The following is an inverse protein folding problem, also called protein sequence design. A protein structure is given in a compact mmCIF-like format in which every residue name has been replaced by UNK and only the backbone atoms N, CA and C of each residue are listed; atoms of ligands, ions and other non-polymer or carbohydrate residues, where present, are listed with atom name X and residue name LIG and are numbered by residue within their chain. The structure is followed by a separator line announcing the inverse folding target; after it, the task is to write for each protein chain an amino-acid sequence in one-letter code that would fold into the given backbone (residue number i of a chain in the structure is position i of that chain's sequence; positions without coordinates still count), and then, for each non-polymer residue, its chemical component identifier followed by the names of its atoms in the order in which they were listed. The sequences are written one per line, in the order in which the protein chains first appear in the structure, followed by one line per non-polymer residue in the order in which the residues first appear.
data_IF_473545549190
#
_entry.id   IF_473545549190
#
_cell.length_a   1.000
_cell.length_b   1.000
_cell.length_c   1.000
_cell.angle_alpha   90.00
_cell.angle_beta   90.00
_cell.angle_gamma   90.00
#
_symmetry.space_group_name_H-M   'P 1'
#
loop_
_entity.id
_entity.type
_entity.pdbx_description
1 polymer ?
#
# COMPACT_ATOMS: atom_id res chain seq x y z
N UNK A 1 64.13 25.33 4.25
CA UNK A 1 62.69 26.23 3.40
C UNK A 1 61.22 25.69 4.90
N UNK A 2 61.10 27.51 4.86
CA UNK A 2 59.93 27.58 5.26
C UNK A 2 58.70 27.40 5.23
N UNK A 3 57.72 26.78 4.96
CA UNK A 3 56.69 26.84 3.71
C UNK A 3 55.19 27.74 4.97
N UNK A 4 55.57 29.05 4.15
CA UNK A 4 54.40 30.40 4.44
C UNK A 4 53.03 29.74 4.26
N UNK A 5 52.36 29.11 5.73
CA UNK A 5 50.87 29.13 5.48
C UNK A 5 50.14 30.64 5.32
N UNK A 6 49.59 30.55 4.04
CA UNK A 6 48.33 32.22 3.84
C UNK A 6 47.27 31.74 4.74
N UNK A 7 46.50 31.99 5.17
CA UNK A 7 45.52 32.12 5.49
C UNK A 7 44.33 32.19 4.78
N UNK A 8 43.90 31.45 4.06
CA UNK A 8 42.85 31.40 3.06
C UNK A 8 42.05 31.89 4.19
N UNK A 9 41.10 33.50 3.69
CA UNK A 9 39.62 33.65 4.62
C UNK A 9 38.64 32.90 3.91
N UNK A 10 38.05 32.07 4.94
CA UNK A 10 36.83 31.55 5.07
C UNK A 10 35.64 32.26 4.56
N UNK A 11 35.27 32.81 3.29
CA UNK A 11 34.04 33.73 3.30
C UNK A 11 33.05 32.96 2.76
N UNK A 12 31.80 32.84 3.29
CA UNK A 12 30.66 32.52 3.21
C UNK A 12 30.05 32.96 2.28
N UNK A 13 29.79 32.61 0.96
CA UNK A 13 29.35 32.87 -0.14
C UNK A 13 27.91 33.40 0.30
N UNK A 14 27.97 34.73 -0.21
CA UNK A 14 26.40 35.40 0.35
C UNK A 14 25.42 34.67 -0.54
N UNK A 15 24.19 34.32 0.15
CA UNK A 15 22.98 33.77 -0.12
C UNK A 15 22.41 34.42 -1.75
N UNK A 16 22.49 35.68 -1.85
CA UNK A 16 22.31 36.43 -3.35
C UNK A 16 22.72 36.25 -4.09
N UNK A 17 23.89 35.14 -4.19
CA UNK A 17 24.84 34.78 -5.45
C UNK A 17 24.20 33.24 -5.83
N UNK A 18 23.51 32.59 -4.88
CA UNK A 18 22.68 31.38 -5.51
C UNK A 18 21.90 31.44 -6.75
N UNK A 19 21.82 31.45 -7.59
CA UNK A 19 21.16 31.32 -8.99
C UNK A 19 19.70 29.94 -8.43
N UNK A 20 19.22 30.50 -8.85
CA UNK A 20 18.22 29.26 -8.90
C UNK A 20 18.20 27.85 -8.34
N UNK A 21 18.46 27.93 -9.80
CA UNK A 21 19.09 26.64 -10.24
C UNK A 21 20.02 25.64 -9.42
N UNK A 22 21.14 26.54 -8.45
CA UNK A 22 21.87 25.77 -7.83
C UNK A 22 21.43 25.61 -5.89
N UNK A 23 20.00 25.88 -5.83
CA UNK A 23 19.39 24.63 -4.86
C UNK A 23 18.86 24.02 -5.10
N UNK A 24 18.51 23.63 -6.60
CA UNK A 24 17.64 22.66 -6.75
C UNK A 24 18.01 21.19 -6.99
N UNK A 25 19.14 21.10 -6.98
CA UNK A 25 19.95 19.75 -6.53
C UNK A 25 19.80 19.14 -4.92
N UNK A 26 20.25 20.34 -4.15
CA UNK A 26 20.38 20.51 -2.75
C UNK A 26 19.09 20.33 -2.24
N UNK A 27 18.31 20.40 -2.60
CA UNK A 27 16.40 20.60 -2.34
C UNK A 27 15.70 19.44 -3.03
N UNK A 28 16.61 18.27 -4.15
CA UNK A 28 15.71 17.01 -4.43
C UNK A 28 16.14 16.91 -3.44
N UNK A 29 17.38 15.99 -3.24
CA UNK A 29 18.74 15.42 -2.25
C UNK A 29 18.23 15.67 -0.71
N UNK A 30 17.36 16.74 -0.21
CA UNK A 30 16.74 16.77 0.54
C UNK A 30 15.64 16.38 1.02
N UNK A 31 14.81 16.40 0.23
CA UNK A 31 13.48 16.11 0.11
C UNK A 31 13.36 14.81 -0.63
N UNK A 32 13.84 14.16 -1.37
CA UNK A 32 14.75 12.41 -1.21
C UNK A 32 14.41 11.58 -0.42
N UNK A 33 14.80 12.33 1.01
CA UNK A 33 15.19 11.67 2.19
C UNK A 33 14.17 11.92 3.01
N UNK A 34 14.07 13.48 3.38
CA UNK A 34 13.19 13.64 4.40
C UNK A 34 11.46 13.24 3.92
N UNK A 35 10.91 13.65 2.48
CA UNK A 35 9.37 13.30 2.46
C UNK A 35 9.12 11.67 2.68
N UNK A 36 10.05 10.36 2.63
CA UNK A 36 9.64 9.20 2.37
C UNK A 36 10.12 8.54 4.14
N UNK A 37 10.63 9.43 4.81
CA UNK A 37 10.47 9.11 6.31
C UNK A 37 9.70 9.79 7.28
N UNK A 38 8.95 10.97 6.49
CA UNK A 38 7.89 11.87 7.34
C UNK A 38 6.25 11.01 7.07
N UNK A 39 6.55 10.33 6.01
CA UNK A 39 5.47 9.86 5.32
C UNK A 39 5.82 8.30 6.12
N UNK A 40 6.99 7.53 6.67
CA UNK A 40 6.67 6.37 6.95
C UNK A 40 6.21 6.74 8.71
N UNK A 41 6.81 7.81 9.38
CA UNK A 41 6.46 8.59 10.81
C UNK A 41 5.58 8.51 11.16
N UNK A 42 4.58 9.14 10.16
CA UNK A 42 3.40 9.71 10.53
C UNK A 42 2.44 8.25 9.91
N UNK A 43 2.93 7.17 9.87
CA UNK A 43 2.30 6.15 9.17
C UNK A 43 1.56 6.12 7.73
N UNK A 44 1.80 7.36 6.98
CA UNK A 44 0.81 7.69 6.38
C UNK A 44 0.19 6.21 5.87
N UNK A 45 -0.89 5.36 5.07
CA UNK A 45 -0.83 4.45 4.42
C UNK A 45 -1.15 3.64 5.46
N UNK A 46 -0.71 3.26 6.51
CA UNK A 46 -1.21 1.80 7.51
C UNK A 46 -2.72 2.13 7.72
N UNK A 47 -3.73 1.11 7.46
CA UNK A 47 -4.90 1.16 7.73
C UNK A 47 -5.15 1.60 9.29
N UNK A 48 -6.16 2.05 9.44
CA UNK A 48 -6.26 2.87 10.90
C UNK A 48 -6.87 1.33 11.27
N UNK A 49 -7.03 1.02 12.47
CA UNK A 49 -8.21 0.25 13.08
C UNK A 49 -8.66 0.97 14.27
N UNK A 50 -9.96 0.42 13.99
CA UNK A 50 -11.62 1.16 14.62
C UNK A 50 -11.39 0.44 16.61
N UNK A 51 -10.65 -0.85 16.19
CA UNK A 51 -10.54 -1.57 17.80
C UNK A 51 -12.04 -2.03 17.53
N UNK A 52 -12.85 -2.29 17.01
CA UNK A 52 -13.92 -3.04 16.70
C UNK A 52 -14.23 -4.19 18.04
N UNK A 53 -14.95 -4.48 19.33
CA UNK A 53 -14.53 -6.03 19.43
C UNK A 53 -15.16 -6.86 19.06
N UNK A 54 -15.93 -6.76 18.14
CA UNK A 54 -16.56 -7.93 17.75
C UNK A 54 -16.92 -7.80 16.09
N UNK A 55 -16.17 -8.28 15.01
CA UNK A 55 -16.00 -8.09 13.89
C UNK A 55 -16.77 -9.21 13.12
N UNK A 56 -17.02 -8.70 11.69
CA UNK A 56 -17.69 -9.37 10.33
C UNK A 56 -16.72 -10.00 10.13
N UNK A 57 -15.88 -11.13 10.33
CA UNK A 57 -14.70 -11.84 9.59
C UNK A 57 -14.59 -12.48 8.37
N UNK A 58 -15.54 -12.90 8.04
CA UNK A 58 -15.73 -13.48 7.18
C UNK A 58 -17.69 -13.58 6.49
N UNK A 59 -17.84 -13.56 4.83
CA UNK A 59 -19.01 -13.27 4.47
C UNK A 59 -19.28 -14.60 3.39
N UNK A 60 -20.37 -16.22 3.54
CA UNK A 60 -20.29 -16.64 2.36
C UNK A 60 -22.13 -16.50 2.03
N UNK A 61 -22.07 -15.72 1.38
CA UNK A 61 -23.54 -14.89 0.92
C UNK A 61 -24.31 -15.56 -0.43
N UNK A 62 -23.47 -16.34 -1.43
CA UNK A 62 -23.58 -16.53 -2.52
C UNK A 62 -23.47 -18.20 -2.66
N UNK A 63 -23.75 -18.98 -1.84
CA UNK A 63 -23.66 -20.54 -2.47
C UNK A 63 -24.02 -20.74 -3.54
N UNK A 64 -23.68 -22.12 -4.17
CA UNK A 64 -24.47 -22.75 -5.05
C UNK A 64 -25.29 -23.31 -4.37
N UNK A 65 -26.42 -24.09 -6.02
CA UNK A 65 -27.71 -24.19 -5.51
C UNK A 65 -27.78 -25.77 -4.43
N UNK A 66 -28.10 -25.49 -3.04
CA UNK A 66 -28.38 -26.56 -2.14
C UNK A 66 -27.64 -26.15 -1.04
N UNK A 67 -26.34 -25.18 -1.12
CA UNK A 67 -25.45 -24.91 -0.32
C UNK A 67 -26.17 -23.57 0.55
N UNK A 68 -25.50 -23.52 1.73
CA UNK A 68 -26.36 -22.86 3.04
C UNK A 68 -25.54 -21.18 3.26
N UNK A 69 -26.14 -20.02 3.02
CA UNK A 69 -25.30 -18.88 3.35
C UNK A 69 -25.11 -18.39 4.65
N UNK A 70 -24.24 -18.01 5.00
CA UNK A 70 -23.43 -17.91 6.56
C UNK A 70 -22.91 -16.78 6.61
N UNK A 71 -22.36 -15.75 7.91
CA UNK A 71 -21.67 -15.07 8.32
C UNK A 71 -20.66 -15.67 9.37
N UNK A 72 -19.69 -15.11 9.33
CA UNK A 72 -18.70 -15.59 10.30
C UNK A 72 -18.22 -14.05 11.47
N UNK A 73 -18.26 -14.64 11.93
CA UNK A 73 -18.07 -13.00 13.59
C UNK A 73 -16.86 -13.81 14.41
N UNK A 74 -15.86 -12.46 14.82
CA UNK A 74 -14.54 -13.18 15.23
C UNK A 74 -14.31 -12.21 16.27
N UNK A 75 -14.40 -12.28 17.43
CA UNK A 75 -13.83 -11.80 18.75
C UNK A 75 -12.55 -11.37 18.79
N UNK A 76 -12.17 -10.26 18.58
CA UNK A 76 -11.01 -9.60 18.99
C UNK A 76 -10.76 -9.39 20.21
N UNK A 77 -11.29 -9.83 20.99
CA UNK A 77 -11.18 -9.48 22.80
C UNK A 77 -10.41 -10.58 23.32
N UNK A 78 -10.09 -10.28 24.80
CA UNK A 78 -9.45 -11.47 25.76
C UNK A 78 -10.61 -12.14 26.49
N UNK A 79 -11.88 -11.27 26.18
CA UNK A 79 -13.29 -12.00 27.08
C UNK A 79 -14.45 -12.35 25.85
N UNK A 80 -15.01 -13.04 26.82
CA UNK A 80 -16.64 -13.49 25.97
C UNK A 80 -16.98 -12.99 25.35
N UNK A 81 -17.73 -12.71 24.44
CA UNK A 81 -18.72 -11.28 24.15
C UNK A 81 -20.25 -12.30 24.07
N UNK A 82 -21.10 -12.04 24.98
CA UNK A 82 -22.44 -12.16 24.36
C UNK A 82 -23.22 -11.21 23.55
N UNK A 83 -23.31 -12.29 22.21
CA UNK A 83 -24.11 -12.04 21.20
C UNK A 83 -25.47 -11.99 21.25
N UNK A 84 -26.24 -12.47 22.36
CA UNK A 84 -27.61 -13.05 22.55
C UNK A 84 -28.67 -11.55 22.36
N UNK A 85 -29.31 -11.73 21.38
CA UNK A 85 -30.06 -10.75 20.58
C UNK A 85 -29.61 -9.83 19.62
N UNK A 86 -28.55 -9.84 19.59
CA UNK A 86 -27.66 -9.36 18.41
C UNK A 86 -28.51 -9.86 16.97
N UNK A 87 -28.30 -8.82 16.00
CA UNK A 87 -28.91 -9.14 14.47
C UNK A 87 -27.88 -8.75 13.47
N UNK A 88 -27.76 -9.76 12.59
CA UNK A 88 -27.65 -9.44 10.92
C UNK A 88 -28.65 -9.22 10.22
N UNK A 89 -28.34 -7.94 9.44
CA UNK A 89 -29.76 -7.68 8.43
C UNK A 89 -29.18 -7.12 7.41
N UNK A 90 -29.51 -7.22 5.91
CA UNK A 90 -29.27 -6.29 5.16
C UNK A 90 -30.22 -5.52 5.03
N UNK A 91 -29.34 -4.66 3.95
CA UNK A 91 -30.41 -3.12 3.40
C UNK A 91 -31.65 -3.16 3.96
N UNK A 92 -32.14 -3.66 3.93
CA UNK A 92 -34.45 -4.24 3.38
C UNK A 92 -34.26 -4.68 4.99
N UNK A 93 -34.06 -5.26 5.62
CA UNK A 93 -34.09 -6.28 7.11
C UNK A 93 -33.54 -6.90 7.47
N UNK A 94 -34.08 -7.82 8.77
CA UNK A 94 -33.26 -8.36 9.86
C UNK A 94 -33.16 -10.02 8.74
N UNK A 95 -31.95 -10.87 9.09
CA UNK A 95 -32.03 -11.82 8.53
C UNK A 95 -32.00 -13.45 9.78
N UNK A 96 -31.50 -12.28 10.70
CA UNK A 96 -31.13 -13.16 12.04
C UNK A 96 -30.95 -12.76 13.13
N UNK A 97 -31.23 -13.29 14.41
CA UNK A 97 -31.33 -12.70 15.50
C UNK A 97 -30.05 -13.98 16.36
N UNK A 98 -29.06 -13.17 16.88
CA UNK A 98 -28.02 -14.14 17.31
C UNK A 98 -28.44 -14.69 18.95
N UNK A 99 -27.55 -15.51 18.81
CA UNK A 99 -27.41 -16.51 20.57
C UNK A 99 -26.15 -16.95 20.46
N UNK A 100 -26.14 -16.98 22.34
CA UNK A 100 -25.01 -17.58 22.58
C UNK A 100 -23.97 -16.60 23.14
N UNK A 101 -22.23 -17.04 22.59
CA UNK A 101 -21.52 -16.33 22.89
C UNK A 101 -19.96 -16.49 21.87
N UNK A 102 -19.38 -15.57 21.77
CA UNK A 102 -18.16 -15.66 20.89
C UNK A 102 -16.93 -15.50 21.71
N UNK A 103 -16.38 -16.74 22.09
CA UNK A 103 -15.03 -16.96 22.47
C UNK A 103 -13.92 -15.73 22.58
N UNK A 104 -12.27 -15.89 23.74
CA UNK A 104 -11.77 -14.76 23.27
C UNK A 104 -11.32 -15.88 21.93
N UNK A 105 -10.58 -14.54 20.76
CA UNK A 105 -10.23 -15.21 19.54
C UNK A 105 -10.72 -16.01 19.12
N UNK A 106 -11.90 -16.35 18.88
CA UNK A 106 -12.62 -17.52 18.32
C UNK A 106 -13.81 -17.01 17.26
N UNK A 107 -13.58 -17.71 16.33
CA UNK A 107 -14.87 -17.63 15.28
C UNK A 107 -16.12 -18.41 15.82
N UNK A 108 -17.34 -17.72 14.85
CA UNK A 108 -18.73 -17.64 15.58
C UNK A 108 -19.25 -17.83 13.87
N UNK A 109 -19.50 -19.18 13.26
CA UNK A 109 -20.34 -18.83 12.15
C UNK A 109 -22.09 -19.26 12.35
N UNK A 110 -22.73 -18.05 11.82
CA UNK A 110 -23.89 -17.85 11.80
C UNK A 110 -24.53 -18.34 10.46
N UNK A 111 -25.35 -19.20 10.75
CA UNK A 111 -26.00 -20.00 9.58
C UNK A 111 -27.05 -18.99 9.30
N UNK A 112 -27.08 -18.52 7.61
CA UNK A 112 -28.55 -17.51 7.40
C UNK A 112 -29.15 -18.12 6.26
N UNK A 113 -30.39 -18.24 6.17
CA UNK A 113 -30.99 -17.98 5.08
C UNK A 113 -30.35 -16.89 3.48
N UNK A 114 -30.58 -17.95 2.45
CA UNK A 114 -29.88 -16.88 1.35
C UNK A 114 -30.51 -15.94 0.50
N UNK A 115 -30.51 -14.57 1.71
CA UNK A 115 -31.00 -13.39 1.37
C UNK A 115 -30.66 -12.02 1.15
N UNK A 116 -29.12 -12.24 1.06
CA UNK A 116 -28.79 -11.09 0.13
C UNK A 116 -28.78 -10.77 -1.35
N UNK A 117 -28.89 -9.54 -1.58
CA UNK A 117 -28.62 -9.81 -3.46
C UNK A 117 -26.83 -9.62 -4.19
N UNK A 118 -27.09 -10.63 -4.69
CA UNK A 118 -25.35 -10.36 -5.80
C UNK A 118 -24.91 -9.20 -6.23
N UNK A 119 -25.50 -8.42 -6.70
CA UNK A 119 -25.08 -7.44 -7.42
C UNK A 119 -24.85 -5.61 -6.14
N UNK A 120 -25.67 -5.73 -5.54
CA UNK A 120 -25.72 -4.96 -4.37
C UNK A 120 -26.96 -5.06 -3.35
N UNK A 121 -25.78 -4.95 -2.09
CA UNK A 121 -26.43 -5.03 -0.82
C UNK A 121 -25.63 -5.09 0.16
N UNK A 122 -25.77 -5.14 1.37
CA UNK A 122 -24.71 -5.41 2.73
C UNK A 122 -25.23 -6.16 3.69
N UNK A 123 -23.96 -7.07 4.31
CA UNK A 123 -23.98 -7.26 5.50
C UNK A 123 -24.19 -6.28 6.76
N UNK A 124 -25.27 -6.19 7.44
CA UNK A 124 -25.05 -5.46 8.49
C UNK A 124 -25.07 -6.08 9.89
N UNK A 125 -24.03 -5.89 10.57
CA UNK A 125 -24.21 -6.79 12.37
C UNK A 125 -24.83 -5.45 13.10
N UNK A 126 -25.86 -5.48 13.62
CA UNK A 126 -26.57 -4.51 14.86
C UNK A 126 -26.15 -5.45 16.20
N UNK A 127 -26.00 -4.56 17.26
CA UNK A 127 -25.72 -4.95 18.92
C UNK A 127 -27.42 -4.96 19.20
N UNK A 128 -27.67 -5.31 20.91
CA UNK A 128 -29.19 -5.54 21.43
C UNK A 128 -29.64 -4.48 21.14
N UNK A 129 -28.93 -3.02 21.35
CA UNK A 129 -29.52 -1.76 21.72
C UNK A 129 -29.94 -1.12 20.46
N UNK A 130 -29.55 -2.11 19.16
CA UNK A 130 -29.99 -1.66 17.71
C UNK A 130 -28.67 -0.66 17.08
N UNK A 131 -27.87 -0.47 18.20
CA UNK A 131 -26.27 -0.05 17.88
C UNK A 131 -25.67 -0.80 16.35
N UNK A 132 -25.58 -0.20 15.29
CA UNK A 132 -24.33 -0.96 14.28
C UNK A 132 -23.62 -0.80 14.74
N UNK A 133 -22.98 -2.43 14.58
CA UNK A 133 -21.29 -2.65 15.59
C UNK A 133 -20.41 -2.37 14.00
N UNK A 134 -20.64 -3.13 12.59
CA UNK A 134 -19.95 -3.61 11.83
C UNK A 134 -20.90 -3.69 10.45
N UNK A 135 -20.33 -3.44 9.13
CA UNK A 135 -21.01 -3.62 8.24
C UNK A 135 -19.85 -4.61 6.71
N UNK A 136 -20.36 -4.97 5.86
CA UNK A 136 -19.90 -4.75 4.78
C UNK A 136 -20.81 -4.83 3.41
N UNK A 137 -20.68 -4.12 2.90
CA UNK A 137 -21.05 -3.55 1.28
C UNK A 137 -20.59 -3.40 0.51
N UNK A 138 -21.65 -3.90 -1.08
CA UNK A 138 -21.27 -4.16 -2.30
C UNK A 138 -22.43 -2.79 -3.07
N UNK A 139 -21.71 -3.39 -4.06
CA UNK A 139 -22.56 -2.68 -5.71
C UNK A 139 -22.77 -0.93 -5.40
N UNK A 140 -24.31 -0.57 -5.91
CA UNK A 140 -24.47 0.93 -5.95
C UNK A 140 -25.56 0.97 -4.50
N UNK A 141 -25.52 2.20 -3.61
CA UNK A 141 -26.07 2.58 -2.22
C UNK A 141 -27.37 2.38 -2.86
N UNK A 142 -28.36 1.69 -1.56
CA UNK A 142 -29.91 1.38 -1.98
C UNK A 142 -30.28 3.61 -1.76
N UNK A 143 -32.08 3.82 -1.75
CA UNK A 143 -32.32 5.35 -1.98
C UNK A 143 -31.81 5.68 -0.06
N UNK A 144 -32.55 4.87 0.39
CA UNK A 144 -31.87 5.16 2.03
C UNK A 144 -31.19 3.76 2.48
N UNK A 145 -29.49 4.75 2.60
CA UNK A 145 -29.25 3.65 2.65
C UNK A 145 -28.54 3.75 4.10
N UNK A 146 -28.48 2.75 5.11
CA UNK A 146 -28.32 2.51 6.53
C UNK A 146 -26.94 3.00 6.42
N UNK A 147 -25.85 2.40 6.11
CA UNK A 147 -24.61 2.43 6.22
C UNK A 147 -23.84 4.43 5.75
N UNK A 148 -23.40 5.03 6.63
CA UNK A 148 -22.75 6.07 6.28
C UNK A 148 -21.54 6.26 5.09
N UNK A 149 -21.39 6.69 4.00
CA UNK A 149 -19.94 6.49 3.07
C UNK A 149 -20.24 5.31 2.07
N UNK A 150 -21.32 4.95 1.80
CA UNK A 150 -21.24 3.74 1.02
C UNK A 150 -20.58 3.56 0.19
N UNK A 151 -21.06 4.70 -1.07
CA UNK A 151 -19.81 4.65 -2.25
C UNK A 151 -18.75 4.64 -2.18
N UNK A 152 -17.89 4.91 -1.01
CA UNK A 152 -16.63 5.38 -1.11
C UNK A 152 -16.06 3.84 -0.39
N UNK A 153 -16.57 3.15 0.22
CA UNK A 153 -16.48 1.61 0.88
C UNK A 153 -16.46 0.69 0.21
N UNK A 154 -17.19 0.63 -0.86
CA UNK A 154 -17.59 -0.52 -0.87
C UNK A 154 -17.32 -1.37 -1.45
N UNK A 155 -17.04 -3.21 -0.62
CA UNK A 155 -16.37 -4.36 -1.02
C UNK A 155 -16.59 -4.94 -2.08
N UNK A 156 -15.87 -5.49 -2.80
CA UNK A 156 -15.92 -6.62 -4.29
C UNK A 156 -17.09 -6.48 -4.03
N UNK A 157 -18.04 -6.90 -5.08
CA UNK A 157 -19.17 -8.07 -4.63
C UNK A 157 -18.98 -9.29 -4.44
N UNK A 158 -20.06 -10.10 -3.90
CA UNK A 158 -19.64 -11.50 -3.66
C UNK A 158 -20.06 -12.30 -4.95
N UNK A 159 -19.28 -13.58 -5.29
CA UNK A 159 -19.37 -14.22 -6.34
C UNK A 159 -19.56 -15.69 -5.95
N UNK A 160 -20.39 -16.63 -7.23
CA UNK A 160 -21.06 -17.21 -6.49
C UNK A 160 -19.73 -18.39 -6.07
N UNK A 161 -20.21 -19.22 -4.76
CA UNK A 161 -19.42 -20.01 -4.11
C UNK A 161 -18.09 -19.49 -3.65
N UNK A 162 -18.07 -18.20 -3.58
CA UNK A 162 -16.35 -17.45 -3.31
C UNK A 162 -17.02 -16.57 -1.65
N UNK A 163 -16.29 -16.47 -0.94
CA UNK A 163 -16.47 -15.80 0.69
C UNK A 163 -15.54 -14.15 0.33
N UNK A 164 -16.07 -13.54 1.21
CA UNK A 164 -15.55 -12.02 1.38
C UNK A 164 -14.89 -12.30 2.60
N UNK A 165 -13.64 -11.93 2.57
CA UNK A 165 -12.78 -12.21 4.27
C UNK A 165 -12.02 -11.30 4.29
N UNK A 166 -12.01 -10.75 5.78
CA UNK A 166 -10.96 -9.63 6.23
C UNK A 166 -9.65 -10.03 6.62
N UNK A 167 -9.38 -9.18 6.03
CA UNK A 167 -7.60 -9.07 5.60
C UNK A 167 -6.79 -7.96 6.01
N UNK A 168 -6.41 -7.66 7.04
CA UNK A 168 -6.04 -8.66 8.30
C UNK A 168 -6.95 -8.91 8.58
N UNK A 169 -6.77 -10.16 9.38
CA UNK A 169 -8.20 -10.92 10.70
C UNK A 169 -7.94 -10.19 11.91
N UNK A 170 -9.06 -9.68 12.25
CA UNK A 170 -9.57 -8.75 13.11
C UNK A 170 -9.58 -7.17 12.94
N UNK A 171 -8.68 -6.71 12.26
CA UNK A 171 -8.84 -5.27 11.71
C UNK A 171 -10.13 -5.22 10.82
N UNK A 172 -10.58 -3.54 11.79
CA UNK A 172 -11.39 -2.83 10.99
C UNK A 172 -11.05 -2.00 10.95
N UNK A 173 -10.81 -1.29 9.45
CA UNK A 173 -10.46 0.33 9.06
C UNK A 173 -12.06 0.71 8.36
N UNK A 174 -13.25 0.15 8.33
CA UNK A 174 -14.20 0.55 8.50
C UNK A 174 -14.22 1.23 6.33
N UNK A 175 -13.76 0.01 6.17
CA UNK A 175 -13.27 0.54 4.15
C UNK A 175 -13.25 -0.43 3.64
N UNK A 176 -13.28 -0.79 2.25
CA UNK A 176 -13.49 -1.42 1.47
C UNK A 176 -11.73 -2.50 1.02
N UNK A 177 -11.01 -1.96 1.65
CA UNK A 177 -9.28 -2.48 1.97
C UNK A 177 -9.85 -4.08 2.61
N UNK A 178 -10.48 -3.90 3.74
CA UNK A 178 -10.40 -5.02 4.35
C UNK A 178 -11.23 -5.94 3.62
N UNK A 179 -11.42 -6.00 2.65
CA UNK A 179 -12.14 -7.02 1.95
C UNK A 179 -11.43 -7.95 0.80
N UNK A 180 -11.13 -9.18 1.13
CA UNK A 180 -10.54 -9.61 0.01
C UNK A 180 -11.46 -11.29 -0.50
N UNK A 181 -11.31 -11.54 -1.55
CA UNK A 181 -12.20 -12.68 -2.23
C UNK A 181 -11.23 -13.69 -2.13
N UNK A 182 -12.03 -14.97 -1.63
CA UNK A 182 -11.21 -16.30 -1.24
C UNK A 182 -11.73 -17.82 -1.18
N UNK A 183 -11.63 -18.58 -0.92
CA UNK A 183 -12.22 -19.78 -1.01
C UNK A 183 -12.75 -19.71 0.34
N UNK A 184 -14.06 -20.63 0.95
CA UNK A 184 -14.78 -20.18 2.46
C UNK A 184 -13.92 -21.14 3.46
N UNK A 185 -13.54 -20.45 4.51
CA UNK A 185 -12.65 -21.09 5.45
C UNK A 185 -13.48 -21.00 6.57
N UNK A 186 -15.01 -21.29 6.95
CA UNK A 186 -15.74 -21.45 8.25
C UNK A 186 -14.99 -22.13 9.94
N UNK A 187 -15.46 -21.17 10.96
CA UNK A 187 -14.54 -21.25 11.82
C UNK A 187 -13.40 -21.73 12.01
N UNK A 188 -12.55 -20.90 11.18
CA UNK A 188 -10.85 -21.05 11.15
C UNK A 188 -10.55 -19.81 10.19
N UNK A 189 -8.97 -19.45 11.13
CA UNK A 189 -8.47 -18.50 10.40
C UNK A 189 -8.15 -18.72 8.55
N UNK A 190 -8.85 -18.46 7.66
CA UNK A 190 -8.62 -18.08 6.50
C UNK A 190 -7.21 -18.20 5.96
N UNK A 191 -7.13 -18.69 5.07
CA UNK A 191 -5.42 -18.73 4.59
C UNK A 191 -4.85 -17.44 3.89
N UNK A 192 -5.89 -16.78 3.40
CA UNK A 192 -5.77 -15.91 2.85
C UNK A 192 -5.92 -14.57 3.45
N UNK A 193 -5.72 -14.74 5.02
CA UNK A 193 -5.82 -13.78 5.78
C UNK A 193 -5.35 -13.99 6.60
N UNK A 194 -4.16 -12.76 7.10
CA UNK A 194 -2.98 -13.39 8.32
C UNK A 194 -3.43 -12.51 9.65
N UNK A 195 -2.94 -12.66 10.49
CA UNK A 195 -3.04 -11.95 11.98
C UNK A 195 -2.44 -10.66 11.86
N UNK A 196 -2.75 -9.51 12.29
CA UNK A 196 -2.59 -7.81 12.00
C UNK A 196 -1.17 -7.77 12.77
N UNK A 197 -0.41 -8.08 13.44
CA UNK A 197 0.98 -8.35 13.39
C UNK A 197 1.56 -8.76 12.71
N UNK A 198 1.21 -10.33 11.78
CA UNK A 198 2.05 -10.46 10.38
C UNK A 198 2.17 -9.79 9.19
N UNK A 199 0.30 -9.35 9.16
CA UNK A 199 0.14 -8.57 7.65
C UNK A 199 1.24 -7.14 8.02
N UNK A 200 1.26 -6.48 9.51
CA UNK A 200 2.05 -5.41 9.27
C UNK A 200 3.63 -5.48 8.82
N UNK A 201 3.81 -6.52 9.60
CA UNK A 201 5.52 -6.64 9.37
C UNK A 201 6.04 -7.24 7.78
N UNK A 202 4.78 -8.17 7.57
CA UNK A 202 5.03 -8.38 5.84
C UNK A 202 4.52 -7.20 4.68
N UNK A 203 3.49 -6.72 4.99
CA UNK A 203 3.04 -5.45 3.84
C UNK A 203 3.39 -4.23 4.24
N UNK A 204 3.29 -3.68 5.75
CA UNK A 204 3.23 -2.57 6.02
C UNK A 204 4.43 -1.95 5.70
N UNK A 205 5.49 -2.82 6.62
CA UNK A 205 6.63 -2.30 7.20
C UNK A 205 7.43 -2.24 5.45
N UNK A 206 7.17 -3.54 4.86
CA UNK A 206 8.56 -4.07 3.75
C UNK A 206 8.25 -2.52 2.27
N UNK A 207 6.20 -2.55 2.40
CA UNK A 207 5.86 -0.86 1.43
C UNK A 207 6.74 -0.03 1.99
N UNK A 208 6.78 0.41 3.35
CA UNK A 208 8.14 1.40 3.61
C UNK A 208 9.51 1.38 3.40
N UNK A 209 9.86 0.43 3.57
CA UNK A 209 11.21 0.09 3.32
C UNK A 209 11.91 0.12 1.87
N UNK A 210 10.90 -0.44 1.04
CA UNK A 210 11.06 -0.55 -0.13
C UNK A 210 10.72 1.16 -1.01
N UNK A 211 10.12 2.11 -0.14
CA UNK A 211 9.68 3.19 -0.64
C UNK A 211 11.25 4.22 -0.16
N UNK A 212 11.04 3.95 0.98
CA UNK A 212 12.72 4.56 1.33
C UNK A 212 13.59 4.25 0.66
N UNK A 213 13.74 2.61 0.69
CA UNK A 213 15.21 2.14 -0.31
C UNK A 213 15.41 2.87 -1.37
N UNK A 214 13.88 2.85 -2.59
CA UNK A 214 13.75 3.18 -4.38
C UNK A 214 14.43 5.13 -3.87
N UNK A 215 13.89 6.11 -2.94
CA UNK A 215 14.18 6.96 -2.53
C UNK A 215 15.43 7.57 -2.63
N UNK A 216 15.98 6.93 -1.62
CA UNK A 216 17.50 6.97 -1.20
C UNK A 216 18.51 6.10 -2.55
N UNK A 217 17.73 5.36 -2.84
CA UNK A 217 18.63 4.76 -4.26
C UNK A 217 18.99 5.81 -5.54
N UNK A 218 17.74 6.68 -5.51
CA UNK A 218 17.66 7.39 -6.33
C UNK A 218 18.20 8.53 -6.22
N UNK A 219 18.66 9.13 -4.87
CA UNK A 219 19.74 10.33 -3.99
C UNK A 219 20.90 9.84 -4.30
N UNK A 220 21.78 8.60 -4.03
CA UNK A 220 22.51 8.04 -4.22
C UNK A 220 23.57 8.42 -6.11
N UNK A 221 22.19 7.97 -7.19
CA UNK A 221 22.60 8.39 -8.37
C UNK A 221 22.88 9.71 -8.65
N UNK A 222 22.72 10.70 -8.32
CA UNK A 222 22.21 11.79 -7.83
C UNK A 222 23.40 12.18 -7.80
N UNK A 223 24.18 11.56 -6.34
CA UNK A 223 25.47 11.95 -6.12
C UNK A 223 26.50 11.14 -6.65
N UNK A 224 26.44 10.76 -7.49
CA UNK A 224 28.18 9.69 -8.75
C UNK A 224 27.20 11.10 -9.99
N UNK A 225 26.61 11.56 -10.46
CA UNK A 225 26.11 12.68 -11.12
C UNK A 225 26.69 13.86 -10.95
N UNK A 226 26.57 14.38 -9.43
CA UNK A 226 27.42 15.09 -9.57
C UNK A 226 28.67 14.77 -9.02
N UNK A 227 29.52 13.92 -8.74
CA UNK A 227 30.98 13.64 -8.12
C UNK A 227 31.67 13.37 -10.26
N UNK A 228 30.87 13.24 -10.88
CA UNK A 228 30.72 12.75 -12.61
C UNK A 228 31.45 14.64 -12.70
N UNK A 229 30.36 15.64 -12.74
CA UNK A 229 30.12 17.04 -13.11
C UNK A 229 31.35 17.35 -11.98
N UNK A 230 31.91 17.27 -10.93
CA UNK A 230 33.23 17.58 -10.42
C UNK A 230 34.54 17.23 -11.28
N UNK A 231 34.35 15.94 -11.66
CA UNK A 231 35.34 15.53 -12.51
C UNK A 231 35.55 16.12 -13.85
N UNK A 232 34.80 16.24 -14.37
CA UNK A 232 34.60 16.99 -15.96
C UNK A 232 35.34 18.39 -15.39
N UNK A 233 34.72 19.25 -14.47
CA UNK A 233 35.20 20.67 -14.13
C UNK A 233 36.61 20.61 -13.60
N UNK A 234 37.25 19.76 -13.61
CA UNK A 234 38.48 19.64 -12.72
C UNK A 234 39.52 18.38 -13.93
N UNK A 235 39.10 17.94 -15.31
CA UNK A 235 39.82 17.19 -16.54
C UNK A 235 39.81 17.81 -17.62
N UNK A 236 38.62 18.66 -17.85
CA UNK A 236 38.11 19.09 -19.38
C UNK A 236 37.79 17.77 -20.23
N UNK A 237 37.28 16.99 -19.36
CA UNK A 237 36.47 15.96 -20.51
C UNK A 237 35.25 15.82 -19.89
N UNK A 238 34.17 15.79 -20.89
CA UNK A 238 33.00 14.85 -20.71
C UNK A 238 32.59 14.08 -20.12
N UNK A 239 31.77 13.76 -19.19
CA UNK A 239 31.23 12.72 -18.58
C UNK A 239 29.93 12.70 -18.39
N UNK A 240 29.61 13.26 -19.43
CA UNK A 240 28.00 12.87 -19.52
C UNK A 240 27.13 12.99 -18.11
N UNK A 241 27.40 13.36 -17.13
CA UNK A 241 26.75 13.78 -15.84
C UNK A 241 25.25 13.65 -15.88
N UNK A 242 24.98 14.93 -16.69
CA UNK A 242 23.38 14.72 -17.00
C UNK A 242 22.64 13.35 -17.17
N UNK A 243 23.12 12.76 -18.05
CA UNK A 243 22.78 10.94 -18.36
C UNK A 243 22.85 10.38 -17.53
N UNK A 244 24.02 10.68 -16.27
CA UNK A 244 24.02 9.39 -15.03
C UNK A 244 22.62 10.24 -14.12
N UNK A 245 22.11 11.49 -13.76
CA UNK A 245 21.41 11.88 -12.89
C UNK A 245 20.25 11.33 -13.38
N UNK A 246 19.43 11.55 -14.53
CA UNK A 246 18.33 11.21 -15.92
C UNK A 246 18.37 9.59 -15.73
N UNK A 247 18.83 9.03 -16.26
CA UNK A 247 19.02 7.70 -16.39
C UNK A 247 17.96 6.76 -15.25
N UNK A 248 18.47 6.82 -14.19
CA UNK A 248 17.36 6.43 -12.75
C UNK A 248 15.94 6.88 -12.55
N UNK A 249 15.76 7.79 -13.51
CA UNK A 249 14.37 8.32 -13.16
C UNK A 249 13.13 7.34 -13.47
N UNK A 250 13.36 5.98 -13.61
CA UNK A 250 12.20 4.90 -13.47
C UNK A 250 12.58 4.62 -12.37
N UNK A 251 13.16 5.10 -11.26
CA UNK A 251 13.25 4.37 -9.69
C UNK A 251 11.92 5.46 -9.33
N UNK A 252 11.97 6.64 -9.45
CA UNK A 252 10.83 7.47 -8.92
C UNK A 252 9.73 7.32 -9.79
N UNK A 253 9.74 6.76 -11.04
CA UNK A 253 8.18 6.44 -11.34
C UNK A 253 7.71 5.50 -10.50
N UNK A 254 8.33 4.57 -10.53
CA UNK A 254 8.21 3.24 -9.87
C UNK A 254 7.97 3.51 -8.76
N UNK A 255 8.78 3.90 -7.46
CA UNK A 255 8.18 4.56 -6.18
C UNK A 255 6.81 5.60 -6.12
N UNK A 256 6.54 6.01 -7.03
CA UNK A 256 5.37 7.00 -7.34
C UNK A 256 4.05 5.83 -7.74
N UNK A 257 4.09 4.92 -8.57
CA UNK A 257 3.01 4.47 -8.73
C UNK A 257 2.90 2.78 -7.42
N UNK A 258 3.65 2.41 -6.95
CA UNK A 258 4.04 1.86 -5.11
C UNK A 258 3.05 2.27 -4.44
N UNK A 259 3.72 3.77 -4.30
CA UNK A 259 3.10 4.59 -2.86
C UNK A 259 1.84 4.91 -3.39
N UNK A 260 1.42 5.68 -4.58
CA UNK A 260 0.18 5.49 -5.18
C UNK A 260 -0.97 4.52 -4.83
N UNK A 261 -0.60 3.38 -4.94
CA UNK A 261 -1.47 1.85 -4.90
C UNK A 261 -1.36 1.45 -3.65
N UNK A 262 -0.45 1.59 -2.79
CA UNK A 262 -0.41 1.45 -1.48
C UNK A 262 -1.42 2.20 -0.79
N UNK A 263 -1.28 3.42 -0.97
CA UNK A 263 -2.24 4.84 -0.31
C UNK A 263 -3.64 4.25 -0.78
N UNK A 264 -3.67 4.07 -2.08
CA UNK A 264 -4.99 4.14 -2.15
C UNK A 264 -6.10 2.32 -2.15
N UNK A 265 -4.92 1.38 -2.41
CA UNK A 265 -5.42 0.60 -2.56
C UNK A 265 -4.97 -1.16 -1.69
N UNK A 266 -3.67 -0.85 -0.67
CA UNK A 266 -2.89 -1.34 -0.25
C UNK A 266 -2.16 -2.19 -0.77
N UNK A 267 -2.38 -2.48 -2.39
CA UNK A 267 -1.79 -3.54 -3.40
C UNK A 267 -1.39 -2.77 -4.81
N UNK A 268 -0.82 -2.75 -5.57
CA UNK A 268 -0.39 -2.72 -7.13
C UNK A 268 -1.34 -3.53 -7.66
N UNK A 269 -2.19 -3.09 -8.80
CA UNK A 269 -2.99 -4.04 -9.20
C UNK A 269 -2.03 -5.25 -10.47
N UNK A 270 -2.13 -5.97 -10.26
CA UNK A 270 -1.74 -7.17 -11.15
C UNK A 270 -1.94 -7.56 -12.73
N UNK A 271 -0.78 -7.58 -13.81
CA UNK A 271 -1.28 -7.68 -15.05
C UNK A 271 -1.97 -9.48 -14.92
N UNK A 272 -3.01 -9.70 -15.41
CA UNK A 272 -3.76 -10.94 -15.30
C UNK A 272 -3.88 -11.80 -16.81
N UNK A 273 -3.04 -10.85 -17.54
CA UNK A 273 -3.02 -11.70 -18.88
C UNK A 273 -1.45 -10.86 -19.45
N UNK A 274 -0.88 -12.04 -19.46
CA UNK A 274 0.85 -12.03 -20.86
C UNK A 274 1.92 -10.43 -20.34
N UNK A 275 2.59 -10.52 -21.06
CA UNK A 275 3.10 -9.73 -21.20
C UNK A 275 2.72 -8.28 -21.58
N UNK A 276 1.55 -8.01 -20.94
CA UNK A 276 1.00 -6.80 -21.33
C UNK A 276 1.34 -5.57 -20.62
N UNK A 277 2.60 -5.32 -20.82
CA UNK A 277 2.83 -3.91 -19.64
C UNK A 277 2.26 -2.78 -19.54
N UNK A 278 1.14 -2.35 -20.33
CA UNK A 278 0.13 -0.56 -20.54
C UNK A 278 -1.23 -1.41 -19.98
N UNK A 279 -1.61 -2.57 -18.96
CA UNK A 279 -2.60 -2.72 -19.08
C UNK A 279 -2.91 -3.04 -17.23
N UNK A 280 -2.32 -2.92 -16.65
CA UNK A 280 -2.14 -2.75 -15.34
C UNK A 280 -0.89 -1.70 -14.50
N UNK A 281 -1.02 -1.63 -12.99
CA UNK A 281 -0.64 -1.00 -12.33
C UNK A 281 0.93 -1.15 -12.67
N UNK A 282 1.40 -2.40 -11.99
CA UNK A 282 2.52 -3.22 -12.11
C UNK A 282 3.20 -3.43 -13.57
N UNK A 283 2.54 -3.31 -14.48
CA UNK A 283 3.27 -2.94 -15.85
C UNK A 283 3.72 -1.82 -15.74
N UNK A 284 3.38 -0.43 -15.96
CA UNK A 284 3.26 0.72 -15.36
C UNK A 284 4.81 1.18 -14.49
N UNK A 285 4.75 0.42 -13.34
CA UNK A 285 6.26 0.83 -12.36
C UNK A 285 7.21 -0.08 -12.94
N UNK A 286 7.18 -1.39 -13.18
CA UNK A 286 8.17 -1.87 -13.61
C UNK A 286 9.01 -1.78 -14.99
N UNK A 287 7.55 -1.13 -16.25
CA UNK A 287 8.73 -1.11 -17.54
C UNK A 287 9.43 0.34 -17.65
N UNK A 288 9.61 1.29 -17.01
CA UNK A 288 10.41 2.64 -16.95
C UNK A 288 11.30 2.15 -15.78
N UNK A 289 11.09 1.37 -14.96
CA UNK A 289 12.00 0.81 -13.92
C UNK A 289 12.86 0.01 -14.84
N UNK A 290 13.23 -0.87 -15.53
CA UNK A 290 14.07 -1.73 -16.82
C UNK A 290 14.10 -1.04 -17.85
N UNK A 291 13.80 -0.01 -17.99
CA UNK A 291 14.29 0.68 -19.46
C UNK A 291 15.39 1.66 -18.69
N UNK A 292 15.07 2.01 -17.49
CA UNK A 292 16.34 2.97 -17.18
C UNK A 292 17.34 2.37 -16.73
N UNK A 293 17.12 0.91 -16.05
CA UNK A 293 18.40 -0.47 -15.78
C UNK A 293 18.86 -0.27 -16.84
N UNK A 294 18.90 -0.52 -18.17
CA UNK A 294 19.73 -0.39 -19.47
C UNK A 294 19.95 0.72 -19.76
N UNK A 295 19.18 1.74 -19.68
CA UNK A 295 19.91 3.14 -19.56
C UNK A 295 21.61 3.57 -19.08
N UNK A 296 21.01 2.64 -17.79
CA UNK A 296 21.89 2.87 -16.46
C UNK A 296 23.40 2.23 -17.05
N UNK A 297 23.04 0.76 -17.19
CA UNK A 297 24.22 -0.13 -17.80
C UNK A 297 25.18 0.30 -18.90
N UNK A 298 24.31 1.57 -19.73
CA UNK A 298 24.94 1.97 -21.13
C UNK A 298 25.78 3.10 -20.76
N UNK A 299 25.13 4.25 -19.61
CA UNK A 299 25.60 5.14 -19.27
C UNK A 299 27.07 4.84 -18.54
N UNK A 300 27.22 3.90 -18.14
CA UNK A 300 27.96 3.17 -16.93
C UNK A 300 29.38 3.02 -18.12
N UNK A 301 28.70 1.67 -18.98
CA UNK A 301 29.58 1.18 -19.98
C UNK A 301 30.45 2.25 -20.24
N UNK A 302 29.74 3.53 -20.89
CA UNK A 302 30.16 4.81 -21.45
C UNK A 302 31.21 5.22 -20.89
N UNK A 303 31.10 5.68 -20.04
CA UNK A 303 31.68 6.56 -18.78
C UNK A 303 32.99 5.58 -18.79
N UNK A 304 32.99 3.72 -18.56
CA UNK A 304 34.12 3.09 -17.96
C UNK A 304 35.41 3.17 -19.50
N UNK A 305 34.44 3.26 -20.55
CA UNK A 305 35.53 3.23 -21.46
C UNK A 305 36.07 5.04 -21.86
N UNK A 306 35.30 6.21 -21.41
CA UNK A 306 36.51 7.01 -21.30
C UNK A 306 37.44 7.25 -20.26
N UNK A 307 36.47 6.83 -18.82
CA UNK A 307 37.99 6.56 -17.71
C UNK A 307 38.95 5.87 -18.33
N UNK A 308 38.79 4.31 -18.30
CA UNK A 308 40.26 3.80 -19.20
C UNK A 308 41.21 4.15 -20.33
N UNK A 309 40.48 4.92 -20.70
CA UNK A 309 41.52 6.09 -21.66
C UNK A 309 42.16 6.81 -21.40
N UNK A 310 41.90 7.11 -20.47
CA UNK A 310 42.55 8.32 -19.32
C UNK A 310 43.23 7.61 -18.21
N UNK A 311 43.85 6.44 -17.81
CA UNK A 311 44.11 6.33 -17.25
C UNK A 311 45.64 5.41 -17.76
N UNK A 312 45.14 4.76 -19.37
CA UNK A 312 46.75 4.35 -19.92
C UNK A 312 47.47 5.66 -20.63
N UNK A 313 47.22 6.44 -20.15
CA UNK A 313 47.80 7.89 -20.26
C UNK A 313 48.80 8.34 -19.26
#
# INVERSE_FOLDING_TARGET
MQRKAYPIPFSMPSLERLRSADLLIPLILCLSFVVPLVLAFLGVGMRSDEQTPLVINEIFVLPKAGGQAWVELYNNTDEPISIVGWRLSTTTGDVATLQGSVEPGAFEVVKTPSAWNAKSDAVILYGVDGNQIDDVHWGAAPEKSPIVGWSKNSAPAPAENVALVRNPQGLDSNTNKDWTRTQPSPNSQSPASLSTGTYRVLFDITNYVSLIAGFLLWGAFILIGLIARRFEMLTGQRSFWTAMTIAPIGIVIYNLIQSYSFFTAGRMTECKEGLSFSVCQQGWAFTPLFLSSLAMAYVVYRFYGIARRILEV
#
